data_IF_289759475401
#
_entry.id   IF_289759475401
#
_cell.length_a   1.000
_cell.length_b   1.000
_cell.length_c   1.000
_cell.angle_alpha   90.00
_cell.angle_beta   90.00
_cell.angle_gamma   90.00
#
_symmetry.space_group_name_H-M   'P 1'
#
loop_
_entity.id
_entity.type
_entity.pdbx_description
1 polymer ?
#
# COMPACT_ATOMS: atom_id res chain seq x y z
N UNK A 1 -9.37 17.89 -0.79
CA UNK A 1 -8.27 17.05 -1.17
C UNK A 1 -7.20 17.93 -0.77
N UNK A 2 -5.90 17.35 0.16
CA UNK A 2 -4.94 17.93 0.46
C UNK A 2 -3.51 16.82 -0.55
N UNK A 3 -3.23 17.43 -0.69
CA UNK A 3 -1.88 17.02 -1.49
C UNK A 3 -0.55 17.36 -0.41
N UNK A 4 0.81 16.32 -1.36
CA UNK A 4 1.66 15.98 -0.79
C UNK A 4 2.95 16.34 -2.00
N UNK A 5 3.83 17.22 -1.79
CA UNK A 5 5.63 16.42 -2.42
C UNK A 5 6.24 15.59 -1.87
N UNK A 6 5.75 14.56 -2.48
CA UNK A 6 7.14 13.37 -2.38
C UNK A 6 8.30 13.55 -2.32
N UNK A 7 9.27 13.53 -0.77
CA UNK A 7 10.56 14.03 -0.91
C UNK A 7 11.40 13.48 -1.97
N UNK A 8 12.36 14.00 -2.39
CA UNK A 8 13.43 13.67 -3.49
C UNK A 8 12.55 13.59 -4.62
N UNK A 9 11.36 13.73 -5.17
CA UNK A 9 11.23 13.66 -6.58
C UNK A 9 10.10 14.83 -6.60
N UNK A 10 9.76 14.97 -7.86
CA UNK A 10 8.26 16.14 -8.55
C UNK A 10 7.40 15.45 -8.10
N UNK A 11 7.01 14.43 -7.71
CA UNK A 11 5.96 13.99 -7.56
C UNK A 11 4.72 14.61 -6.34
N UNK A 12 3.95 15.38 -6.66
CA UNK A 12 2.63 15.34 -6.17
C UNK A 12 1.87 15.08 -5.89
N UNK A 13 1.41 14.22 -4.92
CA UNK A 13 0.86 12.99 -4.84
C UNK A 13 -0.82 13.50 -3.47
N UNK A 14 -2.03 12.94 -3.94
CA UNK A 14 -3.02 13.46 -2.93
C UNK A 14 -2.71 12.55 -1.75
N UNK A 15 -2.95 13.43 -0.87
CA UNK A 15 -2.83 12.50 1.03
C UNK A 15 -3.66 11.27 1.39
N UNK A 16 -4.65 11.12 -0.07
CA UNK A 16 -5.59 10.03 -0.34
C UNK A 16 -5.11 9.39 -1.80
N UNK A 17 -4.57 8.43 -1.23
CA UNK A 17 -4.55 7.24 -2.67
C UNK A 17 -5.51 6.04 -2.81
N UNK A 18 -6.01 6.16 -4.24
CA UNK A 18 -7.04 4.71 -4.44
C UNK A 18 -6.10 3.71 -4.48
N UNK A 19 -6.34 2.81 -3.90
CA UNK A 19 -5.79 1.12 -3.96
C UNK A 19 -6.49 0.28 -4.66
N UNK A 20 -6.29 -0.29 -5.84
CA UNK A 20 -6.92 -0.95 -6.72
C UNK A 20 -7.03 -2.39 -6.56
N UNK A 21 -6.70 -2.94 -5.41
CA UNK A 21 -6.78 -4.21 -5.19
C UNK A 21 -7.90 -5.36 -5.46
N UNK A 22 -8.60 -4.81 -5.48
CA UNK A 22 -10.25 -5.61 -5.47
C UNK A 22 -10.83 -5.79 -7.31
N UNK A 23 -10.15 -4.39 -8.02
CA UNK A 23 -10.54 -4.27 -9.49
C UNK A 23 -10.38 -6.22 -10.45
N UNK A 24 -11.37 -6.64 -10.91
CA UNK A 24 -11.40 -7.61 -11.59
C UNK A 24 -11.64 -9.12 -10.82
N UNK A 25 -11.44 -8.84 -9.12
CA UNK A 25 -12.21 -9.92 -8.58
C UNK A 25 -13.23 -9.65 -7.60
N UNK A 26 -13.50 -8.91 -6.51
CA UNK A 26 -14.63 -7.92 -6.00
C UNK A 26 -15.60 -7.31 -6.99
N UNK A 27 -14.61 -6.43 -7.47
CA UNK A 27 -15.35 -5.33 -8.69
C UNK A 27 -15.00 -5.87 -9.73
N UNK A 28 -15.99 -5.09 -10.81
CA UNK A 28 -16.05 -5.25 -12.22
C UNK A 28 -14.98 -4.40 -12.85
N UNK A 29 -15.31 -4.20 -14.20
CA UNK A 29 -14.51 -3.46 -15.24
C UNK A 29 -15.23 -1.93 -14.99
N UNK A 30 -16.62 -1.89 -15.02
CA UNK A 30 -17.68 -0.72 -15.05
C UNK A 30 -17.63 -0.30 -13.60
N UNK A 31 -17.65 -1.35 -12.60
CA UNK A 31 -17.17 -0.58 -11.12
C UNK A 31 -16.10 -0.21 -11.07
N UNK A 32 -15.37 -0.62 -11.30
CA UNK A 32 -13.72 0.17 -11.20
C UNK A 32 -13.29 1.87 -12.15
N UNK A 33 -14.45 1.10 -13.24
CA UNK A 33 -14.08 3.23 -13.92
C UNK A 33 -15.20 4.17 -12.90
N UNK A 34 -15.74 3.05 -12.78
CA UNK A 34 -16.86 4.51 -11.53
C UNK A 34 -16.16 4.47 -10.23
N UNK A 35 -15.49 3.86 -9.99
CA UNK A 35 -14.44 4.55 -8.86
C UNK A 35 -12.88 5.40 -9.04
N UNK A 36 -12.48 5.24 -10.47
CA UNK A 36 -11.67 5.60 -11.00
C UNK A 36 -12.11 7.11 -11.35
N UNK A 37 -13.09 7.28 -11.83
CA UNK A 37 -13.51 8.75 -11.96
C UNK A 37 -14.37 9.43 -10.94
N UNK A 38 -14.77 8.85 -9.70
CA UNK A 38 -15.02 9.26 -8.58
C UNK A 38 -13.91 10.27 -7.78
N UNK A 39 -13.21 9.08 -7.49
CA UNK A 39 -11.90 9.19 -7.16
C UNK A 39 -11.03 10.50 -7.56
N UNK A 40 -10.90 10.59 -9.21
CA UNK A 40 -10.14 11.92 -10.03
C UNK A 40 -10.99 13.03 -9.58
N UNK A 41 -12.45 13.01 -9.77
CA UNK A 41 -13.13 13.94 -9.60
C UNK A 41 -13.34 14.58 -8.32
N UNK A 42 -13.22 13.97 -7.16
CA UNK A 42 -12.71 14.31 -6.05
C UNK A 42 -10.98 14.95 -5.52
N UNK A 43 -10.04 14.75 -6.66
CA UNK A 43 -8.95 15.08 -6.48
C UNK A 43 -7.99 14.32 -5.91
N UNK A 44 -8.80 12.76 -5.90
CA UNK A 44 -7.48 12.02 -5.53
C UNK A 44 -6.73 11.55 -6.95
N UNK A 45 -5.34 12.02 -7.37
CA UNK A 45 -4.52 11.97 -8.22
C UNK A 45 -3.77 10.91 -7.93
N UNK A 46 -3.49 10.21 -7.00
CA UNK A 46 -2.81 8.85 -7.01
C UNK A 46 -3.54 7.45 -6.59
N UNK A 47 -2.77 6.58 -7.84
CA UNK A 47 -3.73 5.49 -7.97
C UNK A 47 -2.59 4.45 -7.78
N UNK A 48 -3.32 3.34 -7.10
CA UNK A 48 -1.70 2.23 -6.49
C UNK A 48 -2.65 0.69 -7.04
N UNK A 49 -1.67 0.07 -8.00
CA UNK A 49 -1.99 -1.11 -8.57
C UNK A 49 -0.47 -1.96 -8.30
N UNK A 50 -0.47 -3.19 -8.56
CA UNK A 50 0.55 -4.31 -8.93
C UNK A 50 0.33 -5.28 -9.60
N UNK A 51 1.34 -5.75 -10.15
CA UNK A 51 1.34 -6.80 -11.59
C UNK A 51 0.69 -8.08 -10.87
N UNK A 52 0.59 -8.18 -9.79
CA UNK A 52 -0.17 -9.90 -9.40
C UNK A 52 -1.21 -9.39 -8.78
N UNK A 53 -1.88 -8.18 -9.14
CA UNK A 53 -3.83 -7.87 -8.46
C UNK A 53 -4.31 -8.50 -10.10
N UNK A 54 -5.62 -8.83 -9.59
CA UNK A 54 -6.20 -8.67 -8.18
C UNK A 54 -5.94 -9.40 -6.95
N UNK A 55 -6.67 -9.54 -5.80
CA UNK A 55 -6.15 -10.01 -4.32
C UNK A 55 -7.59 -10.83 -4.29
N UNK A 56 -7.75 -12.07 -3.74
CA UNK A 56 -6.80 -13.38 -3.89
C UNK A 56 -6.20 -13.59 -5.08
N UNK A 57 -4.64 -13.49 -5.46
CA UNK A 57 -3.90 -13.80 -6.41
C UNK A 57 -4.47 -15.31 -7.04
N UNK A 58 -4.85 -15.20 -8.34
CA UNK A 58 -4.87 -16.34 -9.13
C UNK A 58 -4.80 -16.27 -11.28
N UNK A 59 -4.44 -17.18 -11.21
CA UNK A 59 -3.95 -17.48 -12.99
C UNK A 59 -4.96 -16.90 -13.58
N UNK A 60 -6.26 -17.08 -12.92
CA UNK A 60 -7.54 -16.79 -14.04
C UNK A 60 -7.82 -14.87 -14.41
N UNK A 61 -7.19 -14.35 -12.69
CA UNK A 61 -7.45 -12.73 -13.14
C UNK A 61 -6.07 -12.05 -12.51
N UNK A 62 -4.79 -12.93 -12.65
CA UNK A 62 -4.25 -12.13 -12.76
C UNK A 62 -3.69 -11.43 -13.55
N UNK A 63 -3.27 -9.78 -13.46
CA UNK A 63 -3.01 -8.52 -14.07
C UNK A 63 -4.08 -7.89 -14.04
N UNK A 64 -5.15 -8.56 -14.28
CA UNK A 64 -6.99 -7.49 -14.37
C UNK A 64 -6.96 -6.00 -14.55
N UNK A 65 -6.77 -6.26 -12.83
CA UNK A 65 -6.45 -4.89 -12.46
C UNK A 65 -5.68 -3.57 -13.23
N UNK A 66 -4.51 -4.05 -13.48
CA UNK A 66 -3.51 -3.26 -14.43
C UNK A 66 -4.17 -3.00 -15.77
N UNK A 67 -4.75 -3.94 -16.28
CA UNK A 67 -5.52 -3.95 -18.04
C UNK A 67 -6.46 -2.60 -17.34
N UNK A 68 -7.27 -3.12 -16.75
CA UNK A 68 -8.82 -2.34 -15.90
C UNK A 68 -8.41 -0.67 -15.94
N UNK A 69 -7.30 -0.65 -15.40
CA UNK A 69 -6.76 1.06 -15.03
C UNK A 69 -6.37 1.16 -16.74
N UNK A 70 -5.57 0.45 -17.13
CA UNK A 70 -5.02 0.58 -18.60
C UNK A 70 -6.30 0.67 -19.44
N UNK A 71 -7.19 -0.08 -19.39
CA UNK A 71 -8.36 0.75 -20.20
C UNK A 71 -9.31 1.81 -20.06
N UNK A 72 -8.88 2.18 -18.74
CA UNK A 72 -9.39 3.45 -18.67
C UNK A 72 -8.64 4.64 -18.75
N UNK A 73 -7.38 4.79 -18.58
CA UNK A 73 -6.64 5.36 -18.96
C UNK A 73 -6.85 6.12 -21.12
N UNK A 74 -6.40 4.77 -21.25
CA UNK A 74 -7.03 4.90 -22.93
C UNK A 74 -7.41 5.98 -23.68
N UNK A 75 -9.57 6.39 -22.31
CA UNK A 75 -10.46 6.43 -22.95
C UNK A 75 -10.18 8.19 -22.68
N UNK A 76 -9.27 8.61 -22.34
CA UNK A 76 -9.17 10.05 -22.24
C UNK A 76 -7.55 10.92 -21.73
N UNK A 77 -7.45 12.42 -21.41
CA UNK A 77 -6.50 12.81 -21.17
C UNK A 77 -6.50 12.49 -19.66
N UNK A 78 -6.47 11.30 -19.50
CA UNK A 78 -6.32 11.35 -17.77
C UNK A 78 -4.59 10.67 -17.10
N UNK A 79 -4.03 10.05 -18.41
CA UNK A 79 -2.81 9.84 -17.89
C UNK A 79 -2.17 10.43 -17.20
N UNK A 80 -1.91 11.71 -17.86
CA UNK A 80 -1.38 13.19 -17.20
C UNK A 80 -1.78 13.91 -15.71
N UNK A 81 -2.83 13.25 -15.46
CA UNK A 81 -3.97 13.94 -14.34
C UNK A 81 -3.88 12.82 -13.24
N UNK A 82 -3.15 11.76 -13.46
CA UNK A 82 -2.85 10.99 -12.52
C UNK A 82 -1.04 10.83 -11.99
N UNK A 83 -0.99 10.22 -10.75
CA UNK A 83 0.55 9.56 -10.55
C UNK A 83 0.31 8.19 -10.42
N UNK A 84 0.67 7.75 -11.18
CA UNK A 84 0.40 5.96 -11.12
C UNK A 84 1.74 5.01 -10.79
N UNK A 85 1.33 4.22 -9.54
CA UNK A 85 2.08 3.67 -9.05
C UNK A 85 2.00 1.79 -9.43
N UNK A 86 2.49 0.94 -9.83
CA UNK A 86 2.43 -0.15 -9.94
C UNK A 86 3.78 -1.19 -8.60
N UNK A 87 4.23 -2.62 -9.01
CA UNK A 87 4.35 -2.72 -8.25
C UNK A 87 5.22 -4.51 -8.97
N UNK A 88 6.63 -4.42 -8.63
CA UNK A 88 6.83 -5.93 -9.02
C UNK A 88 6.78 -6.82 -8.30
N UNK A 89 6.46 -8.06 -8.07
CA UNK A 89 6.42 -9.18 -7.22
C UNK A 89 7.37 -9.66 -6.87
N UNK A 90 7.82 -9.94 -5.36
CA UNK A 90 9.08 -9.97 -5.08
C UNK A 90 9.40 -11.76 -5.44
N UNK A 91 10.30 -12.50 -4.47
CA UNK A 91 10.10 -13.73 -5.03
C UNK A 91 9.26 -14.58 -4.13
N UNK A 92 8.79 -15.68 -4.93
CA UNK A 92 7.00 -16.75 -4.70
C UNK A 92 7.02 -17.47 -5.72
N UNK A 93 6.88 -18.81 -5.35
CA UNK A 93 6.31 -19.67 -6.18
C UNK A 93 4.75 -19.58 -6.82
N UNK A 94 4.77 -18.38 -7.83
CA UNK A 94 4.03 -18.45 -8.51
C UNK A 94 3.82 -18.12 -10.08
N UNK A 95 3.80 -19.41 -10.40
CA UNK A 95 4.57 -19.81 -12.19
C UNK A 95 3.47 -19.23 -12.95
N UNK A 96 2.61 -18.88 -12.88
CA UNK A 96 1.67 -17.91 -13.96
C UNK A 96 2.05 -16.45 -13.87
N UNK A 97 2.72 -15.75 -12.87
CA UNK A 97 3.10 -14.72 -13.32
C UNK A 97 4.41 -14.73 -13.99
N UNK A 98 5.72 -15.52 -13.55
CA UNK A 98 6.79 -16.03 -14.26
C UNK A 98 7.63 -17.00 -13.74
N UNK A 99 8.21 -17.63 -14.24
CA UNK A 99 9.06 -18.49 -13.56
C UNK A 99 10.30 -18.09 -13.01
N UNK A 100 10.49 -18.54 -11.45
CA UNK A 100 11.99 -18.32 -11.00
C UNK A 100 11.64 -16.60 -10.66
N UNK A 101 10.37 -16.30 -10.13
CA UNK A 101 10.36 -14.88 -9.72
C UNK A 101 11.30 -14.81 -8.53
N UNK A 102 12.12 -13.90 -9.33
CA UNK A 102 13.28 -12.60 -8.02
C UNK A 102 12.77 -11.73 -8.21
N UNK A 103 14.12 -10.71 -7.88
CA UNK A 103 14.04 -9.29 -8.29
C UNK A 103 15.42 -8.70 -8.94
N UNK A 104 15.99 -10.02 -9.68
CA UNK A 104 16.96 -9.91 -10.61
C UNK A 104 16.62 -8.90 -12.10
N UNK A 105 17.93 -8.23 -12.95
CA UNK A 105 17.63 -7.79 -13.70
C UNK A 105 16.51 -8.18 -14.66
N UNK A 106 16.94 -9.58 -14.90
CA UNK A 106 15.91 -9.97 -16.47
C UNK A 106 13.96 -9.93 -15.68
N UNK A 107 13.98 -10.17 -14.70
CA UNK A 107 12.89 -10.32 -14.05
C UNK A 107 11.95 -8.78 -14.17
N UNK A 108 12.65 -7.97 -13.41
CA UNK A 108 12.35 -6.86 -13.29
C UNK A 108 11.97 -5.87 -14.96
N UNK A 109 12.78 -6.01 -15.62
CA UNK A 109 12.66 -5.69 -17.18
C UNK A 109 11.18 -6.07 -17.37
N UNK A 110 11.33 -7.79 -17.55
CA UNK A 110 9.94 -8.46 -18.04
C UNK A 110 8.65 -7.68 -17.11
N UNK A 111 8.84 -7.41 -15.88
CA UNK A 111 7.49 -7.06 -15.53
C UNK A 111 7.59 -5.67 -15.57
N UNK A 112 8.09 -4.40 -15.80
CA UNK A 112 7.84 -3.79 -16.19
C UNK A 112 7.12 -3.54 -17.66
N UNK A 113 7.88 -3.99 -18.71
CA UNK A 113 7.38 -4.12 -19.67
C UNK A 113 5.93 -5.05 -19.71
N UNK A 114 5.53 -5.98 -19.24
CA UNK A 114 4.69 -6.35 -18.94
C UNK A 114 2.95 -5.38 -18.38
N UNK A 115 3.75 -4.96 -16.93
CA UNK A 115 2.58 -3.45 -16.92
C UNK A 115 2.71 -2.53 -17.59
N UNK A 116 3.87 -1.60 -18.42
CA UNK A 116 3.43 -0.74 -19.35
C UNK A 116 2.45 -1.64 -20.21
N UNK A 117 2.22 -2.74 -20.44
CA UNK A 117 1.40 -3.03 -21.75
C UNK A 117 0.03 -3.34 -21.30
N UNK A 118 -0.16 -4.04 -20.27
CA UNK A 118 -1.55 -3.77 -19.37
C UNK A 118 -2.07 -2.63 -19.16
N UNK A 119 -1.20 -1.47 -18.74
CA UNK A 119 -1.61 -0.02 -18.07
C UNK A 119 -1.81 0.46 -19.69
N UNK A 120 -1.84 0.70 -20.59
CA UNK A 120 -1.05 1.09 -21.77
C UNK A 120 -0.60 2.39 -21.68
N UNK A 121 0.52 2.50 -21.31
CA UNK A 121 1.14 3.53 -20.81
C UNK A 121 2.63 3.57 -21.10
N UNK A 122 3.26 4.55 -21.90
CA UNK A 122 4.83 4.47 -21.72
C UNK A 122 5.71 4.90 -20.71
N UNK A 123 5.35 5.14 -19.88
CA UNK A 123 6.24 5.36 -18.24
C UNK A 123 5.01 5.07 -16.65
N UNK A 124 5.54 4.81 -16.36
CA UNK A 124 5.21 4.60 -14.47
C UNK A 124 5.60 5.83 -13.67
N UNK A 125 4.95 6.29 -13.01
CA UNK A 125 5.77 7.72 -12.31
C UNK A 125 6.06 6.96 -10.80
N UNK A 126 6.03 5.82 -10.24
CA UNK A 126 6.63 5.36 -9.06
C UNK A 126 6.37 3.75 -9.48
N UNK A 127 7.65 2.91 -9.51
CA UNK A 127 7.67 1.50 -9.86
C UNK A 127 8.24 0.77 -8.18
N UNK A 128 7.52 0.05 -7.66
CA UNK A 128 7.83 -0.43 -6.23
C UNK A 128 8.15 -1.68 -6.28
N UNK A 129 8.91 -2.27 -5.52
CA UNK A 129 9.77 -3.84 -5.14
C UNK A 129 8.05 -3.95 -4.26
N UNK A 130 7.85 -5.19 -4.43
CA UNK A 130 6.36 -4.96 -3.57
C UNK A 130 6.71 -6.00 -2.16
N UNK A 131 7.73 -6.53 -2.04
CA UNK A 131 8.42 -7.16 -1.31
C UNK A 131 9.75 -7.54 -1.42
N UNK A 132 11.03 -7.97 -0.48
CA UNK A 132 12.53 -8.27 -0.60
C UNK A 132 12.63 -9.27 -0.92
N UNK A 133 13.35 -9.76 -2.01
CA UNK A 133 13.98 -10.20 -2.47
C UNK A 133 14.55 -11.54 -1.22
N UNK A 134 15.02 -10.99 -0.25
CA UNK A 134 15.34 -11.73 0.76
C UNK A 134 14.70 -12.15 2.04
N UNK A 135 15.11 -13.11 2.66
CA UNK A 135 13.95 -13.91 3.55
C UNK A 135 13.97 -12.91 4.93
N UNK A 136 13.44 -12.54 5.52
CA UNK A 136 12.77 -11.26 6.40
C UNK A 136 11.79 -11.30 6.75
N UNK A 137 11.09 -10.69 7.82
CA UNK A 137 10.20 -11.18 8.23
C UNK A 137 9.23 -9.72 7.84
N UNK A 138 7.84 -10.30 7.51
CA UNK A 138 7.02 -9.30 6.40
C UNK A 138 5.42 -9.96 6.14
N UNK A 139 4.75 -8.98 5.90
CA UNK A 139 3.32 -9.99 6.17
C UNK A 139 2.54 -9.93 7.39
N UNK A 140 2.86 -9.68 8.55
CA UNK A 140 2.49 -10.20 9.94
C UNK A 140 3.58 -11.08 10.97
N UNK A 141 4.59 -11.59 10.24
CA UNK A 141 5.93 -11.83 10.90
C UNK A 141 6.52 -11.31 11.63
N UNK A 142 6.77 -11.67 13.28
CA UNK A 142 7.67 -10.61 14.04
C UNK A 142 9.29 -11.27 14.18
N UNK A 143 9.45 -12.17 14.17
CA UNK A 143 10.40 -13.25 14.17
C UNK A 143 11.13 -13.56 12.93
N UNK A 144 12.11 -12.48 13.00
CA UNK A 144 13.40 -12.53 11.83
C UNK A 144 13.90 -14.41 12.03
N UNK A 145 13.54 -14.85 10.53
CA UNK A 145 14.21 -16.17 9.85
C UNK A 145 15.46 -16.56 10.43
N UNK A 146 16.55 -15.60 10.43
CA UNK A 146 18.12 -16.10 10.31
C UNK A 146 18.43 -17.03 9.69
N UNK A 147 18.27 -16.42 8.19
CA UNK A 147 18.39 -17.11 6.95
C UNK A 147 19.96 -17.92 6.90
N UNK A 148 20.19 -19.17 6.12
CA UNK A 148 21.93 -19.55 6.06
C UNK A 148 22.17 -19.06 4.60
N UNK A 149 22.87 -19.02 4.12
CA UNK A 149 23.24 -18.53 2.85
C UNK A 149 23.77 -17.34 2.33
N UNK A 150 24.55 -16.78 1.46
CA UNK A 150 24.07 -15.97 0.79
C UNK A 150 22.89 -15.63 -0.57
N UNK A 151 22.27 -14.13 -0.72
CA UNK A 151 21.07 -14.23 -1.27
C UNK A 151 21.93 -13.80 -3.11
N UNK A 152 21.48 -15.13 -3.75
CA UNK A 152 21.22 -15.26 -5.31
C UNK A 152 21.18 -14.07 -5.86
N UNK A 153 20.14 -13.17 -5.51
CA UNK A 153 20.47 -11.48 -5.84
C UNK A 153 20.50 -10.18 -4.84
N UNK A 154 21.34 -9.98 -5.32
CA UNK A 154 21.95 -8.69 -4.54
C UNK A 154 20.81 -7.31 -4.57
N UNK A 155 20.76 -6.50 -3.45
CA UNK A 155 19.96 -5.31 -3.88
C UNK A 155 21.26 -4.47 -4.44
N UNK A 156 21.72 -4.36 -4.91
CA UNK A 156 22.73 -3.66 -5.88
C UNK A 156 22.36 -3.87 -7.38
N UNK A 157 22.12 -4.82 -7.51
CA UNK A 157 21.58 -5.53 -9.02
C UNK A 157 20.42 -5.35 -9.01
N UNK A 158 19.42 -5.48 -8.11
CA UNK A 158 18.14 -4.95 -8.27
C UNK A 158 17.92 -3.26 -8.44
N UNK A 159 19.02 -2.10 -7.85
CA UNK A 159 18.94 -1.18 -7.67
C UNK A 159 19.59 -0.55 -9.47
N UNK A 160 20.95 -1.27 -9.96
CA UNK A 160 20.95 -0.88 -10.84
C UNK A 160 20.34 -1.00 -12.14
N UNK A 161 19.30 -2.39 -12.07
CA UNK A 161 18.55 -2.52 -13.24
C UNK A 161 17.43 -1.75 -13.17
N UNK A 162 16.64 -1.48 -11.61
CA UNK A 162 16.00 -0.01 -11.95
C UNK A 162 16.67 1.27 -12.31
N UNK A 163 17.76 1.46 -12.18
CA UNK A 163 18.31 2.89 -13.43
C UNK A 163 18.47 2.71 -14.60
N UNK A 164 18.57 1.45 -14.62
CA UNK A 164 18.42 1.38 -16.41
C UNK A 164 16.68 1.36 -17.25
N UNK A 165 15.65 1.27 -16.26
CA UNK A 165 14.67 1.36 -17.08
C UNK A 165 14.19 3.04 -16.55
N UNK A 166 14.65 3.71 -15.47
CA UNK A 166 14.55 5.24 -15.59
C UNK A 166 15.22 5.46 -16.67
N UNK A 167 16.55 5.17 -16.75
CA UNK A 167 17.42 5.64 -18.10
C UNK A 167 16.81 5.61 -19.30
N UNK A 168 16.11 4.93 -19.44
CA UNK A 168 15.05 4.33 -20.13
C UNK A 168 13.88 4.68 -20.94
N UNK A 169 13.95 5.76 -19.59
CA UNK A 169 11.92 6.64 -19.49
C UNK A 169 10.66 5.86 -19.04
N UNK A 170 10.79 4.46 -18.56
CA UNK A 170 10.05 3.94 -18.37
C UNK A 170 9.60 3.72 -17.35
N UNK A 171 10.14 4.17 -15.97
CA UNK A 171 10.02 4.52 -14.86
C UNK A 171 10.24 5.73 -14.54
N UNK A 172 9.59 6.56 -13.59
CA UNK A 172 10.12 7.84 -13.27
C UNK A 172 11.14 7.94 -11.66
N UNK A 173 9.92 7.41 -10.78
CA UNK A 173 11.18 7.23 -9.22
C UNK A 173 10.69 5.46 -8.71
N UNK A 174 11.54 5.42 -8.00
CA UNK A 174 11.62 4.12 -7.42
C UNK A 174 11.11 3.94 -5.77
N UNK A 175 10.14 3.31 -5.13
CA UNK A 175 10.19 2.69 -3.89
C UNK A 175 10.16 1.46 -3.75
N UNK A 176 9.82 0.76 -2.22
CA UNK A 176 10.04 -0.24 -1.63
C UNK A 176 8.39 -0.54 -0.89
N UNK A 177 8.41 -2.07 -0.47
CA UNK A 177 7.23 -1.76 0.21
C UNK A 177 7.33 -3.85 0.95
N UNK A 178 6.92 -3.45 2.32
CA UNK A 178 6.92 -4.44 2.78
C UNK A 178 8.65 -4.84 3.36
N UNK A 179 9.13 -3.69 3.44
CA UNK A 179 10.89 -3.31 3.42
C UNK A 179 11.00 -3.12 5.22
N UNK A 180 12.26 -3.70 5.82
CA UNK A 180 12.24 -3.71 6.95
C UNK A 180 13.50 -2.33 7.16
N UNK A 181 13.65 -1.52 8.46
CA UNK A 181 14.76 -0.55 8.21
C UNK A 181 16.43 -0.61 7.81
N UNK A 182 16.95 -2.30 8.37
CA UNK A 182 17.85 -2.63 7.40
C UNK A 182 18.07 -2.10 6.13
N UNK A 183 16.38 -2.87 5.14
CA UNK A 183 16.82 -2.52 3.94
C UNK A 183 16.85 -1.21 3.33
N UNK A 184 15.94 -0.88 4.34
CA UNK A 184 15.70 0.97 3.93
C UNK A 184 17.04 1.43 3.49
N UNK A 185 17.81 1.66 4.70
CA UNK A 185 18.92 2.19 5.27
C UNK A 185 19.97 1.25 4.42
N UNK A 186 20.21 0.24 3.71
CA UNK A 186 20.99 -0.15 2.82
C UNK A 186 20.47 -0.13 1.61
N UNK A 187 19.44 0.15 1.11
CA UNK A 187 19.69 0.64 -0.16
C UNK A 187 19.85 2.11 -0.56
N UNK A 188 19.39 2.76 0.37
CA UNK A 188 19.89 4.44 0.83
C UNK A 188 21.61 4.43 0.37
N UNK A 189 22.68 4.17 1.20
CA UNK A 189 23.64 3.83 1.11
C UNK A 189 24.11 3.00 -0.10
N UNK A 190 23.71 2.24 -0.87
CA UNK A 190 24.04 1.33 -2.31
C UNK A 190 23.62 2.43 -2.66
N UNK A 191 22.50 3.38 -2.81
CA UNK A 191 22.04 4.28 -4.38
C UNK A 191 23.16 5.39 -4.19
N UNK A 192 23.64 6.13 -2.44
CA UNK A 192 24.70 7.14 -2.81
C UNK A 192 26.08 6.46 -2.69
N UNK A 193 26.64 5.54 -2.48
CA UNK A 193 27.90 4.81 -2.61
C UNK A 193 28.18 4.83 -4.31
N UNK A 194 26.92 4.12 -5.36
CA UNK A 194 27.26 3.39 -6.50
C UNK A 194 26.68 4.62 -7.74
N UNK A 195 26.27 5.85 -6.76
CA UNK A 195 25.38 7.10 -8.16
C UNK A 195 24.56 6.67 -8.29
N UNK A 196 23.37 5.66 -7.73
CA UNK A 196 22.26 5.02 -8.27
C UNK A 196 21.13 5.70 -7.89
N UNK A 197 19.55 5.45 -8.36
CA UNK A 197 18.69 6.23 -7.70
C UNK A 197 18.33 5.84 -6.44
N UNK A 198 17.86 7.00 -6.04
CA UNK A 198 17.40 6.55 -4.42
C UNK A 198 15.56 6.20 -3.82
N UNK A 199 15.84 5.65 -3.60
CA UNK A 199 14.16 4.87 -3.11
C UNK A 199 13.50 6.23 -2.59
N UNK A 200 12.25 6.87 -2.82
CA UNK A 200 11.75 7.89 -3.16
C UNK A 200 10.24 7.65 -1.95
N UNK A 201 10.19 6.04 -1.14
CA UNK A 201 8.98 5.73 -0.66
C UNK A 201 8.99 4.34 -0.35
N UNK A 202 8.24 4.35 0.61
CA UNK A 202 8.04 2.52 1.49
C UNK A 202 6.89 2.52 1.67
N UNK A 203 5.72 1.73 1.56
CA UNK A 203 4.91 1.31 1.07
C UNK A 203 4.53 -0.27 2.01
N UNK A 204 4.01 0.32 3.46
CA UNK A 204 3.78 -0.77 4.22
C UNK A 204 2.67 -0.76 4.96
N UNK A 205 2.33 -1.76 5.96
CA UNK A 205 0.38 -1.94 6.33
C UNK A 205 0.88 -0.52 7.66
N UNK A 206 -0.07 -0.09 7.58
CA UNK A 206 -0.17 1.17 9.08
C UNK A 206 -1.30 1.38 9.69
N UNK A 207 -2.06 1.07 10.61
CA UNK A 207 -3.41 1.10 11.25
C UNK A 207 -3.42 0.76 12.74
N UNK A 208 -4.59 1.65 13.41
CA UNK A 208 -4.67 1.77 14.75
C UNK A 208 -4.37 0.19 15.32
N UNK A 209 -4.62 -1.01 14.77
CA UNK A 209 -4.31 -2.15 15.00
C UNK A 209 -2.36 -2.99 14.83
N UNK A 210 -1.84 -2.17 13.96
CA UNK A 210 -0.95 -2.32 13.68
C UNK A 210 0.57 -1.08 13.32
N UNK A 211 0.95 -0.76 14.27
CA UNK A 211 1.54 0.45 14.52
C UNK A 211 3.41 0.83 14.30
N UNK A 212 3.76 -0.92 14.01
CA UNK A 212 4.92 -1.30 14.07
C UNK A 212 5.70 -0.12 13.02
N UNK A 213 5.49 0.19 11.89
CA UNK A 213 5.97 1.43 11.16
C UNK A 213 7.24 2.50 12.28
N UNK A 214 6.03 2.77 13.54
CA UNK A 214 6.23 3.37 14.16
C UNK A 214 7.81 3.53 14.97
N UNK A 215 8.26 1.93 14.77
CA UNK A 215 9.14 1.10 15.77
C UNK A 215 10.31 1.54 14.75
N UNK A 216 11.01 2.66 14.66
CA UNK A 216 11.96 2.43 13.72
C UNK A 216 12.11 3.46 12.23
N UNK A 217 11.38 2.62 11.54
CA UNK A 217 11.17 3.28 10.23
C UNK A 217 10.35 4.74 10.32
N UNK A 218 9.51 5.44 11.07
CA UNK A 218 9.25 6.51 11.07
C UNK A 218 10.13 7.11 11.28
N UNK A 219 11.25 7.15 12.37
CA UNK A 219 12.63 7.65 12.69
C UNK A 219 13.53 8.00 11.25
N UNK A 220 13.73 6.84 9.93
CA UNK A 220 13.90 6.91 9.14
C UNK A 220 13.34 8.08 7.91
N UNK A 221 12.05 7.72 8.22
CA UNK A 221 11.05 8.79 7.22
C UNK A 221 11.31 9.89 7.28
N UNK A 222 11.30 10.40 8.99
CA UNK A 222 11.67 11.40 9.15
C UNK A 222 13.22 12.10 8.59
N UNK A 223 14.10 11.25 9.37
CA UNK A 223 15.86 11.74 8.64
C UNK A 223 15.92 11.62 6.93
N UNK A 224 15.48 10.31 6.24
CA UNK A 224 15.52 10.23 5.14
C UNK A 224 15.28 10.61 4.27
N UNK A 225 13.69 11.28 4.61
CA UNK A 225 12.47 11.60 3.68
C UNK A 225 11.94 10.20 2.87
N UNK A 226 12.07 9.18 3.22
CA UNK A 226 11.36 7.84 2.36
C UNK A 226 10.13 7.75 3.61
N UNK A 227 9.13 8.65 2.90
CA UNK A 227 7.93 8.58 3.59
C UNK A 227 6.74 7.36 3.04
N UNK A 228 5.40 7.10 4.33
CA UNK A 228 5.17 5.94 4.17
C UNK A 228 3.77 6.21 2.99
N UNK A 229 3.86 5.43 2.22
CA UNK A 229 2.15 5.19 1.59
C UNK A 229 1.61 3.97 2.55
N UNK A 230 0.56 4.24 3.12
CA UNK A 230 -0.01 3.22 4.43
C UNK A 230 -1.18 2.75 3.37
N UNK A 231 -0.66 1.35 3.60
CA UNK A 231 -1.92 0.28 2.89
C UNK A 231 -2.72 -0.33 4.51
N UNK A 232 -3.57 -1.01 4.18
CA UNK A 232 -4.75 -1.87 4.95
C UNK A 232 -4.87 -0.52 6.30
N UNK A 233 -5.59 0.78 6.19
CA UNK A 233 -5.80 1.47 7.36
C UNK A 233 -6.74 1.01 7.76
N UNK A 234 -7.67 0.85 7.53
CA UNK A 234 -8.90 -0.01 7.89
C UNK A 234 -9.00 -1.45 8.54
N UNK A 235 -7.70 -2.10 8.70
CA UNK A 235 -7.35 -3.42 8.86
C UNK A 235 -8.18 -4.71 8.39
N UNK A 236 -8.38 -4.56 6.97
CA UNK A 236 -8.88 -5.26 6.28
C UNK A 236 -10.72 -4.88 6.27
N UNK A 237 -10.89 -3.72 7.05
CA UNK A 237 -12.45 -3.28 7.20
C UNK A 237 -12.67 -3.60 8.99
N UNK A 238 -12.02 -4.23 9.47
CA UNK A 238 -12.44 -4.37 10.95
C UNK A 238 -12.39 -3.03 12.10
N UNK A 239 -11.36 -2.17 11.74
CA UNK A 239 -12.02 -0.47 12.33
C UNK A 239 -13.38 -0.03 12.73
N UNK A 240 -14.22 -0.89 11.27
CA UNK A 240 -14.65 0.00 11.24
C UNK A 240 -16.44 -0.84 11.77
N UNK A 241 -15.93 -1.83 12.74
CA UNK A 241 -16.44 -3.10 13.51
C UNK A 241 -17.12 -3.52 13.35
N UNK A 242 -17.24 -3.46 11.74
CA UNK A 242 -18.05 -4.57 11.15
C UNK A 242 -18.09 -5.79 11.22
N UNK A 243 -17.02 -6.45 12.08
CA UNK A 243 -17.35 -7.86 12.23
C UNK A 243 -17.25 -8.37 13.73
N UNK A 244 -17.16 -7.29 14.93
CA UNK A 244 -17.52 -7.40 15.80
C UNK A 244 -18.73 -8.14 16.04
N UNK A 245 -18.96 -8.91 17.27
CA UNK A 245 -19.51 -10.18 18.09
C UNK A 245 -19.30 -11.04 16.75
N UNK A 246 -18.24 -11.72 16.16
CA UNK A 246 -18.58 -12.70 14.99
C UNK A 246 -19.61 -12.35 14.15
N UNK A 247 -19.70 -11.16 13.55
CA UNK A 247 -20.42 -10.98 12.49
C UNK A 247 -19.61 -11.34 10.94
N UNK A 248 -20.30 -11.34 10.16
CA UNK A 248 -20.00 -11.72 8.74
C UNK A 248 -21.22 -11.31 7.77
N UNK A 249 -20.99 -9.63 7.30
CA UNK A 249 -21.66 -9.08 6.69
C UNK A 249 -21.34 -9.73 5.19
N UNK A 250 -22.48 -9.94 4.62
CA UNK A 250 -22.29 -10.45 2.69
C UNK A 250 -21.49 -9.50 2.09
N UNK A 251 -20.47 -9.88 1.22
CA UNK A 251 -20.35 -9.14 0.07
C UNK A 251 -18.56 -8.60 0.52
N UNK A 252 -18.47 -8.97 2.38
CA UNK A 252 -17.23 -8.00 2.89
C UNK A 252 -16.17 -9.32 3.06
N UNK A 253 -14.97 -8.36 2.51
CA UNK A 253 -13.54 -9.48 1.84
C UNK A 253 -13.57 -10.07 3.38
N UNK A 254 -13.30 -10.31 4.42
CA UNK A 254 -13.54 -11.30 5.51
C UNK A 254 -14.46 -12.10 5.45
N UNK A 255 -15.64 -12.23 4.58
CA UNK A 255 -16.78 -13.61 4.57
C UNK A 255 -16.51 -13.90 3.61
N UNK A 256 -15.83 -13.37 2.69
CA UNK A 256 -15.48 -13.73 1.02
C UNK A 256 -14.82 -14.78 1.50
N UNK A 257 -13.35 -14.01 1.85
CA UNK A 257 -12.15 -15.04 2.03
C UNK A 257 -11.71 -15.31 3.53
N UNK A 258 -11.24 -16.39 3.48
CA UNK A 258 -10.87 -17.28 5.06
C UNK A 258 -9.42 -16.58 5.23
N UNK A 259 -8.52 -16.85 4.16
CA UNK A 259 -7.67 -16.11 4.16
C UNK A 259 -6.86 -14.72 5.16
N UNK A 260 -7.92 -13.96 4.92
CA UNK A 260 -7.64 -12.42 5.85
C UNK A 260 -7.93 -12.46 7.11
N UNK A 261 -7.02 -13.36 7.79
CA UNK A 261 -7.41 -13.55 9.61
C UNK A 261 -5.97 -12.47 10.38
N UNK A 262 -5.28 -12.04 9.60
CA UNK A 262 -5.00 -10.99 10.28
C UNK A 262 -4.89 -10.31 11.22
N UNK A 263 -6.18 -9.44 11.02
CA UNK A 263 -6.75 -9.08 12.54
C UNK A 263 -7.75 -9.13 13.51
N UNK A 264 -7.98 -10.62 13.19
CA UNK A 264 -8.64 -11.35 14.10
C UNK A 264 -7.98 -11.99 15.37
N UNK A 265 -6.92 -11.63 16.04
CA UNK A 265 -6.07 -12.25 16.79
C UNK A 265 -7.27 -12.29 18.52
N UNK A 266 -7.05 -12.25 19.07
CA UNK A 266 -7.64 -12.12 20.32
C UNK A 266 -7.78 -10.55 20.93
N UNK A 267 -6.68 -9.96 20.73
CA UNK A 267 -5.88 -8.87 21.39
C UNK A 267 -6.77 -7.54 20.31
N UNK A 268 -6.45 -8.38 19.19
CA UNK A 268 -7.27 -7.53 17.66
C UNK A 268 -8.78 -7.51 18.03
N UNK A 269 -9.19 -7.77 18.32
CA UNK A 269 -10.95 -7.67 18.03
C UNK A 269 -11.32 -7.02 19.64
N UNK A 270 -10.56 -7.34 20.64
CA UNK A 270 -10.69 -5.96 22.18
C UNK A 270 -10.17 -4.90 21.55
N UNK A 271 -9.38 -4.84 20.71
CA UNK A 271 -8.35 -3.39 20.88
C UNK A 271 -9.51 -2.51 19.66
N UNK A 272 -9.91 -4.07 18.63
CA UNK A 272 -11.02 -3.33 17.67
C UNK A 272 -12.24 -2.80 18.59
N UNK A 273 -12.87 -3.40 19.28
CA UNK A 273 -14.06 -2.63 20.15
C UNK A 273 -13.42 -1.34 21.20
N UNK A 274 -12.70 -1.61 21.45
CA UNK A 274 -12.27 -0.12 21.99
C UNK A 274 -12.08 0.95 21.40
N UNK A 275 -11.48 1.10 19.83
CA UNK A 275 -11.18 2.14 19.05
C UNK A 275 -12.61 2.41 18.50
N UNK A 276 -13.67 1.10 18.32
CA UNK A 276 -14.69 1.80 18.26
C UNK A 276 -15.79 2.22 18.89
N UNK A 277 -15.74 2.14 19.91
CA UNK A 277 -16.61 2.53 21.40
C UNK A 277 -16.10 3.85 21.64
N UNK A 278 -14.79 4.56 21.64
CA UNK A 278 -14.29 5.50 21.41
C UNK A 278 -14.59 6.74 20.48
N UNK A 279 -14.71 5.77 19.41
CA UNK A 279 -15.12 6.79 17.86
C UNK A 279 -16.79 6.91 18.57
N UNK A 280 -17.69 5.79 18.94
CA UNK A 280 -18.66 6.51 19.38
C UNK A 280 -19.00 7.40 19.99
N UNK A 281 -18.29 7.24 21.76
CA UNK A 281 -18.66 8.50 22.40
C UNK A 281 -18.05 9.81 22.00
N UNK A 282 -17.17 9.88 20.88
CA UNK A 282 -17.08 11.25 20.41
C UNK A 282 -17.81 11.30 19.18
N UNK A 283 -18.68 10.96 18.72
CA UNK A 283 -19.86 11.09 17.52
C UNK A 283 -19.01 11.04 15.93
N UNK A 284 -18.21 10.27 16.07
CA UNK A 284 -17.79 9.57 15.07
C UNK A 284 -17.94 8.27 14.11
N UNK A 285 -17.83 8.53 13.08
CA UNK A 285 -17.51 6.83 12.31
C UNK A 285 -16.94 6.88 13.08
N UNK A 286 -16.45 5.09 13.11
CA UNK A 286 -14.93 4.42 13.40
C UNK A 286 -14.03 4.29 12.39
N UNK A 287 -14.68 4.08 11.09
CA UNK A 287 -14.04 4.00 9.93
C UNK A 287 -12.83 5.34 9.27
N UNK A 288 -13.85 6.54 9.74
CA UNK A 288 -13.56 7.77 9.08
C UNK A 288 -12.55 7.96 10.45
N UNK A 289 -12.79 7.94 11.74
CA UNK A 289 -11.79 8.44 13.01
C UNK A 289 -9.92 7.33 12.33
N UNK A 290 -10.37 5.75 12.14
CA UNK A 290 -9.07 5.12 12.22
C UNK A 290 -8.56 5.57 10.53
N UNK A 291 -9.45 6.46 9.69
CA UNK A 291 -8.56 6.66 8.51
C UNK A 291 -7.96 8.16 8.53
N UNK A 292 -8.64 8.99 9.78
CA UNK A 292 -8.17 10.15 9.94
C UNK A 292 -7.04 9.86 10.76
N UNK A 293 -6.66 8.99 11.70
CA UNK A 293 -5.42 8.76 12.00
C UNK A 293 -4.34 8.59 11.54
N UNK A 294 -4.64 7.91 10.42
CA UNK A 294 -3.52 7.38 9.22
C UNK A 294 -3.29 8.83 8.95
N UNK A 295 -4.00 9.51 7.83
CA UNK A 295 -4.01 10.93 7.77
C UNK A 295 -3.07 11.94 8.05
N UNK A 296 -2.91 12.09 9.18
CA UNK A 296 -2.55 12.84 10.27
C UNK A 296 -1.09 12.67 10.63
N UNK A 297 -0.72 11.53 10.70
CA UNK A 297 0.20 10.97 10.69
C UNK A 297 2.11 11.84 10.00
N UNK A 298 2.57 12.51 10.63
CA UNK A 298 3.53 13.22 9.85
C UNK A 298 4.82 12.54 8.51
N UNK A 299 4.74 11.38 9.30
CA UNK A 299 5.40 9.99 8.46
C UNK A 299 4.99 9.88 7.30
N UNK A 300 3.56 9.75 7.13
CA UNK A 300 2.24 9.12 6.18
C UNK A 300 2.31 10.22 4.63
N UNK A 301 3.01 9.95 3.56
CA UNK A 301 3.07 10.77 2.55
C UNK A 301 1.21 10.64 2.23
N UNK A 302 0.95 9.15 1.72
CA UNK A 302 -0.61 8.89 1.43
C UNK A 302 -1.32 7.78 2.08
N UNK A 303 -2.22 7.92 2.29
CA UNK A 303 -3.29 6.83 2.64
C UNK A 303 -3.95 5.92 1.51
N UNK A 304 -3.57 4.77 1.38
CA UNK A 304 -4.10 3.80 0.13
C UNK A 304 -5.31 3.39 0.81
N UNK A 305 -6.40 3.83 0.16
CA UNK A 305 -7.92 3.02 1.18
C UNK A 305 -8.48 2.13 -0.25
N UNK A 306 -8.68 1.21 0.05
CA UNK A 306 -9.62 0.62 -0.75
C UNK A 306 -11.26 0.65 -0.34
N UNK A 307 -11.92 0.42 -1.71
CA UNK A 307 -13.31 0.50 -1.16
C UNK A 307 -14.24 -0.63 -2.41
N UNK A 308 -15.29 -0.97 -2.34
CA UNK A 308 -16.14 -2.10 -3.04
C UNK A 308 -17.21 -1.26 -3.70
N UNK A 309 -17.27 -0.01 -3.27
CA UNK A 309 -18.51 0.70 -3.79
C UNK A 309 -18.16 2.37 -3.50
N UNK A 310 -19.22 2.99 -4.42
CA UNK A 310 -18.69 4.50 -4.39
C UNK A 310 -19.21 5.09 -2.73
N UNK A 311 -20.11 4.58 -2.30
CA UNK A 311 -20.69 5.05 -0.88
C UNK A 311 -19.67 4.96 0.23
N UNK A 312 -18.63 3.62 0.21
CA UNK A 312 -17.37 3.56 0.78
C UNK A 312 -16.46 4.45 0.31
N UNK A 313 -16.21 4.40 -1.07
CA UNK A 313 -15.11 5.23 -1.28
C UNK A 313 -15.10 6.94 -1.24
N UNK A 314 -16.44 7.24 -1.22
CA UNK A 314 -16.65 8.74 -0.96
C UNK A 314 -16.31 8.66 0.92
N UNK A 315 -16.97 8.00 1.51
CA UNK A 315 -16.83 8.00 2.94
C UNK A 315 -15.03 7.89 3.40
N UNK A 316 -14.63 7.48 2.44
CA UNK A 316 -13.03 6.98 2.88
C UNK A 316 -12.70 8.33 2.35
N UNK A 317 -12.66 9.17 1.61
CA UNK A 317 -12.01 10.13 1.07
C UNK A 317 -12.77 11.17 1.82
N UNK A 318 -13.34 11.16 2.31
CA UNK A 318 -14.00 12.41 2.98
C UNK A 318 -13.23 11.97 4.57
N UNK A 319 -12.90 10.87 4.74
CA UNK A 319 -12.18 10.98 6.14
C UNK A 319 -10.55 12.31 6.23
N UNK A 320 -9.99 12.72 5.01
CA UNK A 320 -8.88 13.82 4.80
C UNK A 320 -9.52 14.84 5.71
N UNK A 321 -10.93 15.28 6.10
CA UNK A 321 -11.20 16.65 6.50
C UNK A 321 -12.00 16.32 8.02
N UNK A 322 -11.93 15.22 8.30
CA UNK A 322 -12.10 15.15 9.80
C UNK A 322 -10.67 15.48 10.73
N UNK A 323 -11.43 16.51 11.46
CA UNK A 323 -10.22 16.26 12.39
C UNK A 323 -10.41 15.51 14.04
N UNK A 324 -9.08 15.36 14.76
CA UNK A 324 -9.57 14.66 16.02
C UNK A 324 -8.60 15.65 17.15
N UNK A 325 -10.07 15.60 17.87
CA UNK A 325 -9.68 16.48 19.68
C UNK A 325 -8.25 16.02 19.97
N UNK A 326 -7.60 17.01 20.81
CA UNK A 326 -6.47 16.25 21.86
C UNK A 326 -6.82 15.36 22.78
N UNK A 327 -8.08 15.24 22.66
CA UNK A 327 -8.93 14.66 24.01
C UNK A 327 -8.97 13.02 23.19
N UNK A 328 -9.47 12.95 22.07
CA UNK A 328 -9.65 11.70 21.16
C UNK A 328 -8.21 11.37 20.60
N UNK A 329 -7.17 11.82 20.74
CA UNK A 329 -5.96 11.52 20.59
C UNK A 329 -5.51 11.04 21.70
N UNK A 330 -5.24 11.66 22.88
CA UNK A 330 -5.17 10.82 23.67
C UNK A 330 -5.45 9.67 24.43
N UNK A 331 -6.98 9.18 23.96
CA UNK A 331 -7.94 8.24 24.18
C UNK A 331 -7.17 6.78 23.02
N UNK A 332 -7.11 7.06 21.93
CA UNK A 332 -6.11 6.38 21.01
C UNK A 332 -4.66 6.22 21.28
N UNK A 333 -4.70 6.99 21.79
CA UNK A 333 -2.96 6.71 23.08
C UNK A 333 -2.74 5.50 23.63
N UNK A 334 -3.78 5.90 24.35
CA UNK A 334 -3.95 4.86 25.70
C UNK A 334 -4.62 3.33 25.67
N UNK A 335 -5.58 3.02 24.35
CA UNK A 335 -5.61 1.98 23.55
C UNK A 335 -4.61 1.51 22.82
N UNK A 336 -3.84 2.17 22.34
CA UNK A 336 -2.38 2.05 21.85
C UNK A 336 -1.60 1.63 22.86
N UNK A 337 -1.32 1.55 23.77
CA UNK A 337 -0.38 1.37 24.61
C UNK A 337 -0.77 0.27 25.64
N UNK A 338 -2.10 -0.06 25.57
CA UNK A 338 -2.93 -1.22 26.49
C UNK A 338 -2.36 -2.21 25.41
N UNK A 339 -3.10 -2.31 23.82
CA UNK A 339 -3.06 -3.12 22.54
C UNK A 339 -1.77 -2.86 22.27
N UNK A 340 -0.17 -3.03 22.56
CA UNK A 340 0.69 -2.49 21.52
C UNK A 340 1.19 -3.59 20.76
N UNK A 341 0.41 -3.30 19.26
CA UNK A 341 0.64 -3.70 18.06
C UNK A 341 -0.20 -5.24 17.90
N UNK A 342 -1.46 -5.30 18.32
CA UNK A 342 -2.07 -6.49 18.42
C UNK A 342 -2.05 -7.57 17.62
N UNK A 343 -1.56 -6.86 16.17
CA UNK A 343 -2.30 -7.35 14.62
C UNK A 343 -0.84 -7.04 13.59
N UNK A 344 0.31 -7.14 14.34
CA UNK A 344 1.59 -6.77 13.30
C UNK A 344 1.61 -6.96 12.11
#
# INVERSE_FOLDING_TARGET
MKYHNLPHSSLEISKIALGTMTFGEQNTKQEAFSQLDFALERGVNFIDTAEMYPVPPSAKTQGKTEQYIGDWLSHSDKRQKVVLATKVAGPRNIPYIRDNMSLDRRNIHLAVDDSLSRLKTDYIDLYQLHWPQRKTNCFGQLNYPYPEGNEEVTLIETLEALNELIKAGKIRYIGVSNETPWGVMTLLKLAEKHDLPRIVSIQNPYNLLNRSFEVGLSEISHHEGVELLAYSPLAFGCLSGKYLNGQRPEGARCSLFERFVRYFTPQGIEATQAYVDLAREHNLDPAQMALAFVNQRPFVASNIIGATNLKQLESNINSIDVELSDELLNGLQEIGAKYSNPCP
#
